data_IF_058261800219
#
_entry.id   IF_058261800219
#
_cell.length_a   1.000
_cell.length_b   1.000
_cell.length_c   1.000
_cell.angle_alpha   90.00
_cell.angle_beta   90.00
_cell.angle_gamma   90.00
#
_symmetry.space_group_name_H-M   'P 1'
#
loop_
_entity.id
_entity.type
_entity.pdbx_description
1 polymer ?
#
# COMPACT_ATOMS: atom_id res chain seq x y z
N UNK A 1 29.57 -21.78 -27.72
CA UNK A 1 29.19 -20.26 -27.41
C UNK A 1 28.01 -19.84 -27.74
N UNK A 2 27.95 -19.62 -29.07
CA UNK A 2 26.60 -19.44 -29.67
C UNK A 2 25.04 -20.14 -29.43
N UNK A 3 25.24 -21.24 -28.99
CA UNK A 3 24.28 -22.36 -28.62
C UNK A 3 23.91 -21.74 -27.09
N UNK A 4 24.70 -21.11 -26.50
CA UNK A 4 24.67 -21.01 -24.89
C UNK A 4 23.79 -19.78 -24.98
N UNK A 5 24.32 -19.01 -25.69
CA UNK A 5 23.61 -17.00 -25.80
C UNK A 5 22.32 -17.56 -26.58
N UNK A 6 21.93 -18.29 -27.48
CA UNK A 6 20.66 -17.92 -27.97
C UNK A 6 19.33 -19.21 -26.68
N UNK A 7 20.12 -19.68 -26.24
CA UNK A 7 19.06 -20.45 -25.17
C UNK A 7 18.80 -19.49 -24.15
N UNK A 8 20.13 -18.78 -23.49
CA UNK A 8 20.23 -17.70 -22.90
C UNK A 8 18.91 -16.19 -23.14
N UNK A 9 19.12 -15.84 -24.54
CA UNK A 9 17.64 -14.89 -24.53
C UNK A 9 16.86 -15.40 -25.09
N UNK A 10 16.61 -16.97 -25.61
CA UNK A 10 14.99 -17.82 -25.49
C UNK A 10 14.36 -17.63 -24.21
N UNK A 11 15.43 -18.14 -23.22
CA UNK A 11 14.33 -18.33 -21.71
C UNK A 11 13.98 -16.79 -20.95
N UNK A 12 15.28 -15.61 -21.86
CA UNK A 12 14.88 -14.19 -21.10
C UNK A 12 13.40 -14.32 -21.56
N UNK A 13 13.20 -14.17 -22.75
CA UNK A 13 11.84 -13.77 -24.03
C UNK A 13 10.94 -14.29 -23.45
N UNK A 14 10.80 -15.62 -23.20
CA UNK A 14 9.77 -16.41 -22.45
C UNK A 14 9.31 -15.71 -21.55
N UNK A 15 9.86 -15.90 -20.31
CA UNK A 15 10.03 -15.12 -19.27
C UNK A 15 9.51 -13.95 -19.03
N UNK A 16 9.80 -12.54 -19.88
CA UNK A 16 8.91 -10.94 -20.41
C UNK A 16 7.77 -11.56 -20.83
N UNK A 17 7.60 -12.48 -21.78
CA UNK A 17 6.09 -12.94 -21.86
C UNK A 17 5.18 -13.37 -21.11
N UNK A 18 5.70 -14.48 -20.43
CA UNK A 18 4.93 -15.25 -19.36
C UNK A 18 4.92 -13.92 -18.20
N UNK A 19 5.64 -12.91 -17.52
CA UNK A 19 5.27 -12.01 -16.96
C UNK A 19 4.49 -10.95 -17.20
N UNK A 20 4.24 -10.50 -18.53
CA UNK A 20 2.78 -9.68 -18.97
C UNK A 20 2.06 -10.58 -19.16
N UNK A 21 1.87 -11.58 -19.66
CA UNK A 21 0.44 -12.53 -19.86
C UNK A 21 0.17 -12.46 -18.24
N UNK A 22 0.75 -12.74 -17.53
CA UNK A 22 0.15 -12.58 -16.29
C UNK A 22 -0.36 -11.21 -16.06
N UNK A 23 0.15 -9.98 -16.02
CA UNK A 23 -0.55 -8.81 -15.82
C UNK A 23 -1.67 -8.90 -16.43
N UNK A 24 -1.79 -9.34 -18.19
CA UNK A 24 -2.98 -9.44 -18.62
C UNK A 24 -4.54 -10.60 -17.88
N UNK A 25 -4.02 -11.41 -17.69
CA UNK A 25 -4.38 -12.32 -16.79
C UNK A 25 -5.05 -11.71 -15.20
N UNK A 26 -4.13 -11.32 -14.42
CA UNK A 26 -4.71 -10.56 -13.01
C UNK A 26 -5.65 -9.46 -13.50
N UNK A 27 -5.26 -8.40 -14.52
CA UNK A 27 -6.08 -7.64 -14.79
C UNK A 27 -7.47 -7.90 -15.74
N UNK A 28 -7.60 -9.37 -15.71
CA UNK A 28 -8.78 -9.95 -16.91
C UNK A 28 -9.91 -9.95 -15.24
N UNK A 29 -9.32 -10.70 -14.60
CA UNK A 29 -9.67 -11.72 -13.37
C UNK A 29 -10.09 -10.22 -12.65
N UNK A 30 -9.56 -9.34 -12.77
CA UNK A 30 -9.79 -8.11 -11.12
C UNK A 30 -11.52 -7.16 -12.10
N UNK A 31 -11.01 -7.04 -13.49
CA UNK A 31 -12.56 -6.79 -13.95
C UNK A 31 -13.34 -7.59 -13.71
N UNK A 32 -13.12 -8.88 -14.33
CA UNK A 32 -14.07 -9.76 -14.14
C UNK A 32 -15.17 -10.16 -12.61
N UNK A 33 -13.53 -10.21 -11.35
CA UNK A 33 -14.86 -10.56 -10.12
C UNK A 33 -15.08 -9.00 -10.23
N UNK A 34 -14.88 -7.78 -10.23
CA UNK A 34 -15.53 -6.76 -10.27
C UNK A 34 -17.19 -7.10 -10.70
N UNK A 35 -17.38 -7.04 -12.11
CA UNK A 35 -18.10 -7.35 -12.53
C UNK A 35 -19.33 -8.35 -12.16
N UNK A 36 -18.73 -9.84 -11.69
CA UNK A 36 -19.72 -11.11 -11.40
C UNK A 36 -20.15 -10.29 -10.00
N UNK A 37 -19.10 -9.39 -9.00
CA UNK A 37 -19.68 -9.00 -7.75
C UNK A 37 -20.51 -8.06 -7.37
N UNK A 38 -20.69 -7.33 -9.18
CA UNK A 38 -22.11 -6.18 -8.69
C UNK A 38 -23.06 -6.70 -8.25
N UNK A 39 -23.53 -5.49 -7.28
CA UNK A 39 -24.80 -6.15 -6.54
C UNK A 39 -24.87 -7.20 -5.73
N UNK A 40 -23.55 -7.74 -5.36
CA UNK A 40 -23.46 -8.44 -4.02
C UNK A 40 -22.75 -7.51 -2.95
N UNK A 41 -23.21 -8.06 -1.12
CA UNK A 41 -22.50 -7.30 0.10
C UNK A 41 -20.90 -7.51 -0.03
N UNK A 42 -20.41 -8.31 -1.03
CA UNK A 42 -19.23 -8.82 -0.36
C UNK A 42 -18.15 -7.77 -1.20
N UNK A 43 -17.18 -6.95 -0.83
CA UNK A 43 -16.03 -6.02 -1.09
C UNK A 43 -15.08 -6.72 -2.32
N UNK A 44 -15.06 -6.30 -3.29
CA UNK A 44 -14.28 -6.89 -4.34
C UNK A 44 -12.65 -6.91 -4.12
N UNK A 45 -12.67 -6.31 -3.20
CA UNK A 45 -11.07 -6.26 -2.90
C UNK A 45 -10.63 -7.36 -2.12
N UNK A 46 -11.34 -8.15 -0.99
CA UNK A 46 -11.34 -9.21 -0.19
C UNK A 46 -11.82 -10.30 -1.50
N UNK A 47 -12.38 -10.42 -2.04
CA UNK A 47 -12.83 -11.67 -3.37
C UNK A 47 -11.23 -11.64 -4.18
N UNK A 48 -10.58 -10.71 -4.63
CA UNK A 48 -9.52 -10.77 -5.56
C UNK A 48 -8.15 -11.30 -4.27
N UNK A 49 -8.18 -10.87 -3.30
CA UNK A 49 -7.18 -11.35 -2.17
C UNK A 49 -7.51 -12.62 -1.84
N UNK A 50 -8.33 -13.58 -1.75
CA UNK A 50 -8.83 -14.81 -1.83
C UNK A 50 -8.45 -15.78 -3.23
N UNK A 51 -8.68 -14.78 -4.19
CA UNK A 51 -8.86 -15.80 -5.66
C UNK A 51 -7.04 -15.62 -5.50
N UNK A 52 -6.04 -15.00 -5.45
CA UNK A 52 -4.93 -14.71 -5.29
C UNK A 52 -4.28 -15.86 -4.92
N UNK A 53 -4.61 -16.02 -3.26
CA UNK A 53 -4.52 -16.58 -2.36
C UNK A 53 -4.73 -18.36 -2.62
N UNK A 54 -6.06 -18.06 -3.44
CA UNK A 54 -6.15 -19.50 -4.14
C UNK A 54 -5.27 -19.86 -5.22
N UNK A 55 -4.97 -19.05 -6.08
CA UNK A 55 -4.10 -19.43 -7.41
C UNK A 55 -2.61 -19.69 -7.06
N UNK A 56 -1.97 -18.56 -6.00
CA UNK A 56 -0.70 -19.00 -5.61
C UNK A 56 -0.76 -20.17 -4.76
N UNK A 57 -1.36 -20.85 -3.83
CA UNK A 57 -1.74 -22.03 -3.15
C UNK A 57 -1.67 -23.62 -4.34
N UNK A 58 -2.32 -23.28 -5.17
CA UNK A 58 -2.71 -24.05 -6.31
C UNK A 58 -1.15 -24.33 -7.14
N UNK A 59 -0.37 -23.37 -6.96
CA UNK A 59 0.91 -23.35 -7.99
C UNK A 59 2.10 -23.38 -7.24
N UNK A 60 2.11 -23.82 -5.52
CA UNK A 60 2.80 -23.82 -4.88
C UNK A 60 2.37 -25.56 -4.73
N UNK A 61 1.45 -25.82 -4.50
CA UNK A 61 0.86 -27.44 -4.67
C UNK A 61 0.80 -28.12 -5.55
N UNK A 62 0.82 -27.43 -6.88
CA UNK A 62 0.94 -28.30 -7.93
C UNK A 62 2.31 -29.01 -8.55
N UNK A 63 3.50 -28.89 -7.77
CA UNK A 63 4.78 -28.74 -8.04
C UNK A 63 5.24 -27.86 -9.67
N UNK A 64 4.88 -27.16 -9.30
CA UNK A 64 4.94 -25.84 -10.73
C UNK A 64 4.45 -26.31 -12.01
N UNK A 65 3.93 -27.29 -11.92
CA UNK A 65 2.39 -27.94 -13.53
C UNK A 65 1.98 -26.66 -14.15
N UNK A 66 1.92 -25.47 -13.92
CA UNK A 66 0.93 -25.02 -14.37
C UNK A 66 1.31 -23.80 -15.56
N UNK A 67 2.38 -24.24 -15.87
CA UNK A 67 3.24 -23.82 -17.56
C UNK A 67 3.25 -22.40 -17.37
N UNK A 68 3.33 -21.54 -18.60
CA UNK A 68 2.99 -20.55 -18.70
C UNK A 68 2.89 -19.46 -17.66
N UNK A 69 1.59 -19.51 -17.29
CA UNK A 69 0.77 -19.19 -15.85
C UNK A 69 1.58 -18.83 -14.54
N UNK A 70 1.90 -20.19 -14.31
CA UNK A 70 2.84 -20.45 -13.28
C UNK A 70 3.92 -19.55 -12.97
N UNK A 71 5.09 -19.99 -14.02
CA UNK A 71 6.20 -19.23 -14.32
C UNK A 71 6.01 -17.80 -14.27
N UNK A 72 5.01 -16.67 -14.69
CA UNK A 72 4.13 -15.44 -14.61
C UNK A 72 4.12 -15.28 -13.21
N UNK A 73 3.07 -16.15 -12.36
CA UNK A 73 3.11 -15.81 -11.06
C UNK A 73 4.11 -15.94 -10.28
N UNK A 74 5.73 -17.10 -10.47
CA UNK A 74 6.98 -16.54 -9.79
C UNK A 74 7.68 -15.60 -10.03
N UNK A 75 7.30 -15.11 -11.73
CA UNK A 75 8.28 -13.85 -11.48
C UNK A 75 7.74 -12.84 -10.58
N UNK A 76 6.51 -12.78 -10.70
CA UNK A 76 5.47 -11.59 -10.02
C UNK A 76 5.75 -11.61 -8.05
N UNK A 77 6.04 -12.48 -8.03
CA UNK A 77 6.13 -13.29 -6.43
C UNK A 77 7.36 -12.96 -5.99
N UNK A 78 8.37 -12.91 -6.60
CA UNK A 78 9.61 -12.39 -6.73
C UNK A 78 10.07 -11.02 -7.11
N UNK A 79 9.51 -10.41 -7.20
CA UNK A 79 9.36 -8.88 -7.21
C UNK A 79 10.09 -8.60 -6.09
N UNK A 80 10.46 -7.51 -6.08
CA UNK A 80 10.85 -6.72 -4.93
C UNK A 80 9.82 -5.43 -4.52
N UNK A 81 9.25 -6.16 -2.77
CA UNK A 81 8.29 -5.28 -2.34
C UNK A 81 8.00 -4.06 -2.28
N UNK A 82 9.77 -3.38 -2.02
CA UNK A 82 10.03 -2.22 -2.09
C UNK A 82 9.77 -1.42 -3.73
N UNK A 83 10.08 -2.39 -5.09
CA UNK A 83 10.25 -1.38 -6.33
C UNK A 83 8.02 -1.74 -6.20
N UNK A 84 7.35 -2.43 -6.05
CA UNK A 84 6.12 -2.27 -6.31
C UNK A 84 5.37 -1.12 -5.16
N UNK A 85 5.88 -1.34 -4.15
CA UNK A 85 5.54 0.38 -3.25
C UNK A 85 6.05 1.48 -4.27
N UNK A 86 7.45 1.39 -4.29
CA UNK A 86 8.00 2.69 -5.46
C UNK A 86 7.15 3.13 -6.58
N UNK A 87 7.01 2.10 -7.15
CA UNK A 87 5.99 2.21 -8.33
C UNK A 87 4.21 2.60 -8.74
N UNK A 88 3.88 2.01 -7.62
CA UNK A 88 1.95 1.93 -7.43
C UNK A 88 1.57 2.92 -6.43
N UNK A 89 2.66 3.10 -4.89
CA UNK A 89 2.53 4.44 -4.09
C UNK A 89 1.97 5.77 -4.60
N UNK A 90 2.78 6.18 -5.39
CA UNK A 90 2.85 7.45 -5.52
C UNK A 90 1.49 7.91 -6.68
N UNK A 91 1.77 6.85 -7.59
CA UNK A 91 0.55 6.78 -8.51
C UNK A 91 -1.14 7.07 -7.78
N UNK A 92 -1.52 5.41 -6.75
CA UNK A 92 -2.25 5.27 -5.60
C UNK A 92 -2.76 6.87 -5.08
N UNK A 93 -1.53 7.34 -3.94
CA UNK A 93 -1.55 8.55 -3.17
C UNK A 93 -2.19 10.20 -4.37
N UNK A 94 -1.72 9.81 -5.71
CA UNK A 94 -2.03 11.27 -6.11
C UNK A 94 -3.89 10.96 -6.76
N UNK A 95 -3.43 9.74 -7.32
CA UNK A 95 -5.65 9.56 -7.25
C UNK A 95 -6.62 10.49 -6.49
N UNK A 96 -6.07 9.55 -5.19
CA UNK A 96 -6.96 9.69 -4.13
C UNK A 96 -6.83 11.31 -3.58
N UNK A 97 -5.66 11.79 -4.09
CA UNK A 97 -5.82 13.62 -3.25
C UNK A 97 -6.00 14.23 -4.38
N UNK A 98 -6.05 13.78 -5.54
CA UNK A 98 -7.25 14.84 -6.87
C UNK A 98 -7.78 14.71 -6.91
N UNK A 99 -9.28 13.68 -6.03
CA UNK A 99 -10.02 13.29 -5.52
C UNK A 99 -10.13 14.63 -4.75
N UNK A 100 -9.57 14.84 -3.69
CA UNK A 100 -10.30 15.32 -2.95
C UNK A 100 -10.91 17.26 -3.09
N UNK A 101 -11.89 17.41 -2.47
CA UNK A 101 -12.16 18.76 -2.67
C UNK A 101 -11.40 19.85 -1.39
N UNK A 102 -10.47 20.33 -2.16
CA UNK A 102 -9.65 21.51 -1.30
C UNK A 102 -9.93 22.31 0.04
N UNK A 103 -11.33 23.00 -0.42
CA UNK A 103 -12.28 23.96 0.36
C UNK A 103 -12.33 23.35 1.40
N UNK A 104 -13.28 21.99 1.34
CA UNK A 104 -13.47 21.10 2.17
C UNK A 104 -12.34 20.57 3.61
N UNK A 105 -11.22 20.26 2.66
CA UNK A 105 -9.86 20.15 3.07
C UNK A 105 -9.59 21.15 4.23
N UNK A 106 -9.18 22.23 3.97
CA UNK A 106 -8.81 23.54 4.79
C UNK A 106 -9.45 23.50 5.70
N UNK A 107 -10.88 23.45 5.64
CA UNK A 107 -11.82 23.49 6.58
C UNK A 107 -11.68 22.53 7.82
N UNK A 108 -11.43 21.35 7.59
CA UNK A 108 -11.08 19.90 8.57
C UNK A 108 -10.08 19.48 8.41
N UNK A 109 -8.67 20.26 8.51
CA UNK A 109 -7.58 20.01 8.39
C UNK A 109 -6.60 19.93 9.61
N UNK A 110 -7.45 20.43 10.32
CA UNK A 110 -6.53 19.99 12.03
C UNK A 110 -7.06 18.90 12.23
N UNK A 111 -8.22 18.27 11.94
CA UNK A 111 -8.94 16.92 12.71
C UNK A 111 -8.59 15.73 11.84
N UNK A 112 -8.28 16.29 10.39
CA UNK A 112 -7.31 15.33 9.71
C UNK A 112 -6.11 15.04 10.50
N UNK A 113 -5.08 15.96 10.45
CA UNK A 113 -4.03 15.80 11.15
C UNK A 113 -3.64 14.89 12.45
N UNK A 114 -4.51 15.69 13.26
CA UNK A 114 -4.61 14.86 15.08
C UNK A 114 -5.39 13.18 14.77
N UNK A 115 -5.76 12.95 13.84
CA UNK A 115 -6.52 11.83 13.59
C UNK A 115 -5.45 10.48 12.90
N UNK A 116 -4.79 11.44 11.57
CA UNK A 116 -3.83 10.54 10.85
C UNK A 116 -2.10 10.82 11.25
N UNK A 117 -1.88 11.54 11.91
CA UNK A 117 -0.60 11.97 13.01
C UNK A 117 -0.73 11.26 14.58
N UNK A 118 -0.88 11.43 15.60
CA UNK A 118 -1.01 10.71 16.61
C UNK A 118 -2.16 9.73 16.72
N UNK A 119 -3.22 9.59 16.30
CA UNK A 119 -4.35 8.76 16.20
C UNK A 119 -3.70 7.17 15.38
N UNK A 120 -2.51 7.45 14.49
CA UNK A 120 -1.78 6.36 13.80
C UNK A 120 -0.63 5.71 14.74
N UNK A 121 0.14 6.79 15.21
CA UNK A 121 0.92 6.77 16.21
C UNK A 121 0.42 5.31 17.54
N UNK A 122 -0.70 5.79 18.08
CA UNK A 122 -1.48 5.26 18.92
C UNK A 122 -2.26 4.09 18.23
N UNK A 123 -3.02 4.02 17.17
CA UNK A 123 -2.80 2.27 17.02
C UNK A 123 -1.59 1.91 16.58
N UNK A 124 -0.77 2.20 16.36
CA UNK A 124 0.67 1.46 16.24
C UNK A 124 0.91 0.45 17.22
N UNK A 125 1.14 1.58 17.99
CA UNK A 125 1.55 1.30 19.20
C UNK A 125 0.29 -0.34 19.98
N UNK A 126 -0.59 0.05 20.02
CA UNK A 126 -1.68 -0.04 20.44
C UNK A 126 -1.85 -1.54 19.99
N UNK A 127 -1.81 -2.08 18.47
CA UNK A 127 -1.68 -3.33 17.70
C UNK A 127 -0.48 -3.79 17.64
N UNK A 128 0.58 -3.24 18.08
CA UNK A 128 1.99 -3.89 18.25
C UNK A 128 2.26 -4.43 19.58
N UNK A 129 1.64 -3.93 20.61
CA UNK A 129 1.50 -4.41 22.11
C UNK A 129 0.70 -5.40 22.09
N UNK A 130 -0.80 -5.34 21.45
CA UNK A 130 -2.10 -6.86 21.27
C UNK A 130 -0.92 -8.04 20.63
N UNK A 131 -0.19 -7.34 19.74
CA UNK A 131 0.32 -8.36 18.85
C UNK A 131 1.42 -9.00 19.46
N UNK A 132 2.45 -8.38 19.83
CA UNK A 132 3.17 -9.02 21.37
C UNK A 132 2.98 -9.81 22.73
N UNK A 133 1.96 -9.37 23.32
CA UNK A 133 1.14 -9.89 24.38
C UNK A 133 0.23 -11.28 24.21
N UNK A 134 -0.49 -11.00 22.64
CA UNK A 134 -1.43 -12.31 22.68
C UNK A 134 -0.68 -13.25 22.27
N UNK A 135 0.13 -12.80 20.84
CA UNK A 135 0.64 -14.30 20.02
C UNK A 135 1.87 -14.95 20.74
N UNK A 136 1.72 -16.11 20.47
CA UNK A 136 3.09 -17.26 21.54
C UNK A 136 3.84 -17.23 20.32
N UNK A 137 4.11 -16.17 19.57
CA UNK A 137 5.30 -16.33 18.57
C UNK A 137 6.73 -15.73 19.07
N UNK A 138 6.77 -15.24 20.67
CA UNK A 138 8.13 -14.75 20.71
C UNK A 138 8.96 -13.46 20.07
N UNK A 139 7.96 -12.92 19.11
CA UNK A 139 8.35 -11.31 18.60
C UNK A 139 9.43 -10.75 19.51
N UNK A 140 10.06 -9.94 18.75
CA UNK A 140 10.34 -8.81 19.77
C UNK A 140 9.68 -7.51 19.02
N UNK A 141 10.11 -6.79 20.21
CA UNK A 141 8.99 -5.14 20.24
C UNK A 141 8.84 -4.75 18.77
N UNK A 142 10.43 -4.60 18.12
CA UNK A 142 10.16 -4.22 16.88
C UNK A 142 9.61 -4.69 15.32
N UNK A 143 9.83 -6.12 16.04
CA UNK A 143 8.36 -6.44 14.58
C UNK A 143 7.22 -6.64 15.36
N UNK A 144 7.00 -6.70 16.20
CA UNK A 144 5.87 -6.61 16.82
C UNK A 144 4.94 -4.92 16.21
N UNK A 145 5.59 -4.04 16.45
CA UNK A 145 5.40 -2.94 16.00
C UNK A 145 5.59 -2.52 14.54
N UNK A 146 6.58 -2.99 13.69
CA UNK A 146 6.57 -3.16 12.18
C UNK A 146 5.03 -3.57 11.79
N UNK A 147 4.78 -4.67 12.24
CA UNK A 147 3.32 -5.26 12.00
C UNK A 147 2.15 -4.00 12.25
N UNK A 148 2.24 -3.45 13.62
CA UNK A 148 0.96 -2.18 14.03
C UNK A 148 1.09 -1.52 12.86
N UNK A 149 2.44 -1.27 12.41
CA UNK A 149 2.66 0.16 11.52
C UNK A 149 1.53 -0.48 9.79
N UNK A 150 2.25 -1.33 9.77
CA UNK A 150 1.38 -2.14 8.39
C UNK A 150 0.16 -1.77 8.37
N UNK A 151 -0.12 -2.37 9.50
CA UNK A 151 -1.80 -2.97 9.80
C UNK A 151 -2.60 -1.82 10.03
N UNK A 152 -1.76 -0.88 10.64
CA UNK A 152 -2.48 0.85 11.12
C UNK A 152 -3.07 1.78 9.42
N UNK A 153 -2.60 1.01 8.44
CA UNK A 153 -3.11 2.15 7.17
C UNK A 153 -4.76 1.47 7.10
N UNK A 154 -5.52 2.42 7.10
CA UNK A 154 -6.88 1.83 7.01
C UNK A 154 -7.64 2.39 5.58
N UNK A 155 -8.20 1.31 5.03
CA UNK A 155 -8.96 1.56 3.83
C UNK A 155 -10.58 1.52 4.06
N UNK A 156 -10.87 3.69 3.93
CA UNK A 156 -12.19 3.63 4.30
C UNK A 156 -13.33 3.54 2.84
N UNK A 157 -12.68 3.29 1.62
CA UNK A 157 -13.62 3.37 0.80
C UNK A 157 -15.16 2.87 0.98
N UNK A 158 -15.06 1.31 1.66
CA UNK A 158 -16.46 0.63 2.32
C UNK A 158 -16.97 1.40 2.98
N UNK A 159 -16.46 1.92 3.83
CA UNK A 159 -17.11 2.74 5.50
C UNK A 159 -17.70 4.16 4.61
N UNK A 160 -16.83 4.60 3.81
CA UNK A 160 -17.34 6.21 3.20
C UNK A 160 -18.63 5.87 2.14
N UNK A 161 -18.53 5.00 1.41
CA UNK A 161 -19.90 4.28 0.52
C UNK A 161 -21.16 4.22 1.32
N UNK A 162 -20.65 3.37 2.58
CA UNK A 162 -22.11 3.45 3.67
C UNK A 162 -22.40 4.20 4.26
N UNK A 163 -21.72 5.27 4.69
CA UNK A 163 -21.84 6.42 5.30
C UNK A 163 -22.86 7.31 4.46
N UNK A 164 -22.50 7.55 3.25
CA UNK A 164 -23.05 8.31 2.01
C UNK A 164 -24.52 8.06 1.64
N UNK A 165 -24.57 6.43 1.86
CA UNK A 165 -26.04 5.78 1.93
C UNK A 165 -26.59 6.22 2.93
N UNK A 166 -26.18 6.57 3.93
CA UNK A 166 -26.94 6.46 5.42
C UNK A 166 -26.82 7.89 5.63
N UNK A 167 -26.66 8.98 4.49
CA UNK A 167 -26.83 10.17 4.17
C UNK A 167 -25.89 11.17 5.22
N UNK A 168 -25.07 10.68 5.12
CA UNK A 168 -23.61 11.45 5.85
C UNK A 168 -22.90 12.86 5.18
N UNK A 169 -22.71 14.06 5.90
CA UNK A 169 -22.35 15.26 5.53
C UNK A 169 -21.36 15.04 4.35
N UNK A 170 -21.03 15.73 3.49
CA UNK A 170 -20.12 16.01 2.75
C UNK A 170 -18.39 16.28 3.43
N UNK A 171 -18.80 16.81 4.31
CA UNK A 171 -17.66 17.36 5.57
C UNK A 171 -16.85 15.64 6.57
N UNK A 172 -17.83 15.26 6.79
CA UNK A 172 -17.64 13.97 7.27
C UNK A 172 -17.34 12.91 6.10
N UNK A 173 -17.77 12.91 5.02
CA UNK A 173 -16.71 11.85 4.16
C UNK A 173 -15.52 12.63 3.67
N UNK A 174 -15.15 13.65 3.33
CA UNK A 174 -13.77 14.57 3.20
C UNK A 174 -12.87 14.96 4.20
N UNK A 175 -13.35 14.31 5.97
CA UNK A 175 -12.89 14.30 6.74
C UNK A 175 -12.01 12.49 7.09
N UNK A 176 -12.86 11.72 6.63
CA UNK A 176 -12.48 10.20 6.68
C UNK A 176 -11.32 9.94 5.34
N UNK A 177 -11.96 10.17 3.97
CA UNK A 177 -11.28 10.26 2.96
C UNK A 177 -9.60 10.86 3.26
N UNK A 178 -9.55 11.62 3.61
CA UNK A 178 -8.92 12.92 3.89
C UNK A 178 -7.95 11.75 5.24
N UNK A 179 -8.14 11.72 5.87
CA UNK A 179 -7.51 10.94 7.46
C UNK A 179 -7.06 9.64 6.52
N UNK A 180 -7.66 8.97 6.32
CA UNK A 180 -6.91 7.71 5.53
C UNK A 180 -5.62 8.25 4.60
N UNK A 181 -6.30 8.75 3.84
CA UNK A 181 -4.84 9.49 2.79
C UNK A 181 -3.61 10.10 3.45
N UNK A 182 -3.89 10.58 4.49
CA UNK A 182 -2.69 10.88 5.33
C UNK A 182 -1.98 9.56 6.32
N UNK A 183 -2.78 9.03 7.27
CA UNK A 183 -2.93 7.47 7.19
C UNK A 183 -1.95 6.86 6.65
N UNK A 184 -2.14 6.85 5.39
CA UNK A 184 -1.29 5.77 4.62
C UNK A 184 -0.11 6.36 4.18
N UNK A 185 0.23 7.44 4.57
CA UNK A 185 1.69 8.45 4.52
C UNK A 185 2.55 7.90 5.51
N UNK A 186 1.75 8.25 7.05
CA UNK A 186 2.17 8.20 8.26
C UNK A 186 2.49 6.82 8.17
N UNK A 187 1.97 5.77 7.77
CA UNK A 187 1.95 4.25 8.15
C UNK A 187 3.37 3.51 6.79
N UNK A 188 3.60 4.59 6.03
CA UNK A 188 4.73 3.72 5.37
C UNK A 188 6.03 4.38 5.81
N UNK A 189 5.79 5.09 6.63
CA UNK A 189 6.87 6.05 7.74
C UNK A 189 7.26 5.16 8.38
N UNK A 190 6.10 4.79 9.36
CA UNK A 190 6.61 3.73 10.51
C UNK A 190 7.04 2.48 9.87
N UNK A 191 6.32 1.75 9.47
CA UNK A 191 6.61 0.76 8.18
C UNK A 191 8.52 0.86 8.38
N UNK A 192 9.22 2.05 7.06
CA UNK A 192 10.14 2.17 7.10
C UNK A 192 11.08 1.99 8.15
N UNK A 193 10.63 2.94 9.14
CA UNK A 193 11.27 3.13 10.51
C UNK A 193 11.82 1.89 11.05
N UNK A 194 10.27 0.84 11.51
CA UNK A 194 10.64 -0.38 12.32
C UNK A 194 11.34 -1.50 11.53
N UNK A 195 10.99 -1.14 9.94
CA UNK A 195 11.99 -2.12 9.47
C UNK A 195 13.08 -2.45 9.15
N UNK A 196 14.35 -0.80 9.12
CA UNK A 196 15.36 -0.79 9.19
C UNK A 196 15.59 -1.54 10.51
N UNK A 197 14.92 -1.02 12.00
CA UNK A 197 15.17 -1.36 13.46
C UNK A 197 15.39 -3.13 13.48
N UNK A 198 14.66 -3.63 12.17
CA UNK A 198 14.81 -5.26 12.68
C UNK A 198 15.62 -5.50 11.70
N UNK A 199 16.35 -5.29 10.43
CA UNK A 199 17.23 -5.62 9.90
C UNK A 199 18.74 -4.85 10.58
N UNK A 200 18.74 -4.33 11.61
CA UNK A 200 20.06 -4.11 12.41
C UNK A 200 20.30 -2.98 12.50
N UNK A 201 19.51 -1.97 12.22
CA UNK A 201 20.17 -0.58 12.57
C UNK A 201 19.19 -0.30 14.19
N UNK A 202 20.25 0.11 14.84
CA UNK A 202 20.34 0.95 15.92
C UNK A 202 19.99 2.33 16.06
N UNK A 203 18.31 2.65 16.15
CA UNK A 203 18.37 4.17 16.51
C UNK A 203 17.80 4.44 18.20
N UNK A 204 18.66 5.72 18.30
CA UNK A 204 18.43 6.04 19.75
C UNK A 204 17.06 7.05 19.42
N UNK A 205 16.49 7.11 20.67
CA UNK A 205 15.21 7.84 20.42
C UNK A 205 15.00 9.24 19.69
N UNK A 206 16.49 10.03 19.78
CA UNK A 206 16.77 11.16 19.41
C UNK A 206 16.35 11.21 17.70
N UNK A 207 17.36 10.09 17.12
CA UNK A 207 17.22 9.22 15.31
C UNK A 207 15.67 9.35 15.10
N UNK A 208 15.19 8.66 16.03
CA UNK A 208 13.64 8.52 15.60
C UNK A 208 13.35 9.76 15.32
N UNK A 209 13.36 10.36 16.18
CA UNK A 209 12.41 11.59 16.28
C UNK A 209 12.95 12.76 14.88
N UNK A 210 13.91 12.75 15.21
CA UNK A 210 14.67 13.21 14.08
C UNK A 210 14.41 12.60 12.59
N UNK A 211 14.22 11.30 12.29
CA UNK A 211 14.04 10.81 10.98
C UNK A 211 12.60 11.13 10.76
N UNK A 212 11.49 10.64 11.77
CA UNK A 212 9.92 11.50 11.44
C UNK A 212 10.01 12.79 11.39
N UNK A 213 10.67 13.45 12.13
CA UNK A 213 10.35 15.20 11.63
C UNK A 213 10.96 15.14 10.09
N UNK A 214 12.19 14.57 9.83
CA UNK A 214 12.62 15.02 8.45
C UNK A 214 12.03 14.05 7.56
N UNK A 215 11.41 13.24 7.40
CA UNK A 215 10.79 12.56 6.69
C UNK A 215 8.56 13.15 6.50
N UNK A 216 8.74 13.86 8.12
CA UNK A 216 7.21 14.16 7.95
C UNK A 216 7.73 15.63 6.99
N UNK A 217 8.57 16.62 7.72
CA UNK A 217 8.68 18.07 7.18
C UNK A 217 9.28 18.20 6.25
N UNK A 218 10.41 16.72 5.44
CA UNK A 218 10.99 17.35 4.07
C UNK A 218 9.96 16.66 3.51
N UNK A 219 9.01 16.08 3.33
CA UNK A 219 8.19 15.41 2.33
C UNK A 219 7.28 16.42 1.89
N UNK A 220 6.58 17.32 3.01
CA UNK A 220 5.51 18.07 2.44
C UNK A 220 6.14 19.44 2.46
N UNK A 221 7.77 19.35 2.78
CA UNK A 221 8.42 20.86 1.83
C UNK A 221 8.70 20.49 0.45
N UNK A 222 9.03 19.41 0.27
CA UNK A 222 8.87 19.03 -1.37
C UNK A 222 7.96 18.84 -2.05
N UNK A 223 7.15 18.52 -1.27
CA UNK A 223 5.68 18.54 -2.30
C UNK A 223 5.22 19.94 -2.16
N UNK A 224 5.14 20.54 -1.88
CA UNK A 224 4.67 22.37 -1.73
C UNK A 224 5.50 22.84 -2.83
N UNK A 225 6.58 22.29 -2.82
CA UNK A 225 8.10 23.34 -3.45
C UNK A 225 7.38 22.51 -5.07
N UNK A 226 7.70 21.64 -5.27
CA UNK A 226 7.35 20.82 -6.55
C UNK A 226 6.01 21.05 -6.74
N UNK A 227 4.86 21.53 -6.18
CA UNK A 227 3.25 21.97 -6.96
C UNK A 227 3.41 23.48 -6.99
N UNK A 228 4.35 24.28 -6.25
CA UNK A 228 4.42 25.67 -6.56
C UNK A 228 4.87 25.76 -8.28
N UNK A 229 5.87 25.02 -7.92
CA UNK A 229 7.07 25.23 -9.28
C UNK A 229 6.18 24.59 -10.92
N UNK A 230 5.31 23.82 -10.61
CA UNK A 230 3.98 23.04 -11.64
C UNK A 230 3.44 24.02 -11.86
N UNK A 231 2.42 24.91 -10.73
CA UNK A 231 1.62 25.67 -11.00
C UNK A 231 2.75 27.09 -11.50
N UNK A 232 3.86 27.63 -10.90
CA UNK A 232 4.35 28.56 -12.09
C UNK A 232 4.40 28.42 -13.19
N UNK A 233 4.90 26.80 -14.05
CA UNK A 233 5.13 26.33 -14.91
C UNK A 233 3.84 26.41 -16.10
N UNK A 234 2.64 26.43 -15.23
CA UNK A 234 1.65 26.27 -16.14
C UNK A 234 0.93 27.90 -16.23
N UNK A 235 0.99 28.70 -15.63
CA UNK A 235 1.30 30.03 -15.71
C UNK A 235 2.04 30.90 -16.56
N UNK A 236 2.97 30.19 -17.31
CA UNK A 236 3.73 30.81 -18.04
C UNK A 236 3.63 29.86 -19.57
#
# INVERSE_FOLDING_TARGET
>A
MASVVDMADDASCSNSVNAVLFVGISLALGVASRHLLRGTRVPYTAALLVIGIVIGSLEYGSSHRLGKVGDGIRIWANIDPDLLLAVFLPALLFESSFSLDVHQIKKCMAQMILLAGPGVLISTFFLGSTLKLLFPYNWSWKTSLLLGGLLGATDPVAVVAFLKELGASKKLSTIIEGESMMNDGVAIVLYTLFFRMVTGSSFSWETIVKFLATVSLGGNGLGIWFGVLLVAWIYF
#
